data_IF_397424520608
#
_entry.id   IF_397424520608
#
_cell.length_a   1.000
_cell.length_b   1.000
_cell.length_c   1.000
_cell.angle_alpha   90.00
_cell.angle_beta   90.00
_cell.angle_gamma   90.00
#
_symmetry.space_group_name_H-M   'P 1'
#
loop_
_entity.id
_entity.type
_entity.pdbx_description
1 polymer ?
#
# COMPACT_ATOMS: atom_id res chain seq x y z
N UNK A 1 28.61 -34.55 1.19
CA UNK A 1 28.21 -33.27 1.02
C UNK A 1 26.92 -33.17 0.12
N UNK A 2 25.40 -32.96 1.47
CA UNK A 2 24.72 -33.20 0.83
C UNK A 2 23.76 -32.32 0.03
N UNK A 3 24.30 -32.28 -1.33
CA UNK A 3 23.49 -31.40 -2.55
C UNK A 3 21.93 -30.76 -1.94
N UNK A 4 21.26 -32.33 -1.81
CA UNK A 4 20.15 -32.32 -1.71
C UNK A 4 19.14 -31.34 -1.03
N UNK A 5 19.50 -31.69 0.61
CA UNK A 5 19.61 -30.51 1.65
C UNK A 5 19.53 -28.83 1.12
N UNK A 6 20.81 -28.79 1.09
CA UNK A 6 21.57 -27.19 1.03
C UNK A 6 20.30 -26.78 -0.47
N UNK A 7 19.61 -27.38 -1.19
CA UNK A 7 19.02 -27.20 -2.60
C UNK A 7 17.24 -26.72 -2.18
N UNK A 8 17.14 -27.62 -1.62
CA UNK A 8 15.74 -27.58 -0.62
C UNK A 8 15.54 -26.57 0.28
N UNK A 9 16.61 -26.35 1.48
CA UNK A 9 16.22 -25.10 1.89
C UNK A 9 16.39 -23.60 1.35
N UNK A 10 17.67 -23.45 0.26
CA UNK A 10 17.61 -22.32 -0.69
C UNK A 10 16.14 -22.07 -0.93
N UNK A 11 15.29 -23.22 -1.48
CA UNK A 11 13.99 -22.76 -2.03
C UNK A 11 13.39 -22.30 -1.25
N UNK A 12 13.06 -23.05 0.32
CA UNK A 12 12.42 -22.49 1.26
C UNK A 12 12.33 -20.61 1.43
N UNK A 13 13.73 -20.49 1.58
CA UNK A 13 13.74 -18.99 1.76
C UNK A 13 13.30 -18.03 0.34
N UNK A 14 13.66 -18.52 -0.48
CA UNK A 14 12.94 -17.68 -1.85
C UNK A 14 11.40 -18.12 -1.94
N UNK A 15 10.63 -19.00 -1.52
CA UNK A 15 9.74 -18.74 -1.52
C UNK A 15 9.05 -18.04 -0.34
N UNK A 16 9.38 -18.56 0.61
CA UNK A 16 9.42 -17.74 1.80
C UNK A 16 9.06 -15.83 1.85
N UNK A 17 10.86 -15.32 0.85
CA UNK A 17 10.97 -13.98 0.99
C UNK A 17 9.72 -13.67 -0.89
N UNK A 18 9.59 -14.54 -1.27
CA UNK A 18 8.53 -13.68 -2.13
C UNK A 18 6.67 -13.82 -1.85
N UNK A 19 6.44 -14.65 -0.71
CA UNK A 19 5.22 -14.38 -0.21
C UNK A 19 5.29 -13.21 1.11
N UNK A 20 6.49 -12.86 1.48
CA UNK A 20 6.53 -11.83 2.29
C UNK A 20 6.50 -10.75 1.61
N UNK A 21 6.93 -10.42 0.48
CA UNK A 21 6.59 -9.12 0.01
C UNK A 21 5.63 -9.57 -0.83
N UNK A 22 4.75 -10.36 -1.53
CA UNK A 22 3.39 -10.65 -2.13
C UNK A 22 2.12 -9.85 -0.59
N UNK A 23 2.48 -10.24 0.16
CA UNK A 23 1.64 -10.16 1.73
C UNK A 23 2.17 -8.59 2.08
N UNK A 24 3.08 -7.94 1.87
CA UNK A 24 3.72 -6.79 2.54
C UNK A 24 2.48 -5.75 1.42
N UNK A 25 2.86 -5.57 -0.33
CA UNK A 25 2.48 -5.09 -1.37
C UNK A 25 0.85 -4.70 -0.83
N UNK A 26 0.75 -6.13 -1.03
CA UNK A 26 -1.13 -5.92 -0.56
C UNK A 26 -1.54 -5.24 0.45
N UNK A 27 -0.72 -5.05 1.94
CA UNK A 27 -1.24 -4.85 2.76
C UNK A 27 -1.06 -3.34 2.78
N UNK A 28 0.28 -2.77 2.00
CA UNK A 28 0.28 -1.42 1.33
C UNK A 28 -0.49 -0.53 0.42
N UNK A 29 -1.50 -1.36 -0.28
CA UNK A 29 -2.47 -0.98 -1.20
C UNK A 29 -3.46 -0.34 -0.33
N UNK A 30 -4.02 -1.67 0.86
CA UNK A 30 -5.10 -1.28 1.27
C UNK A 30 -4.61 0.05 2.84
N UNK A 31 -3.90 -0.21 2.52
CA UNK A 31 -3.60 0.94 3.72
C UNK A 31 -3.20 2.79 2.65
N UNK A 32 -2.88 2.42 1.61
CA UNK A 32 -3.01 4.03 0.43
C UNK A 32 -4.27 4.36 -0.22
N UNK A 33 -5.17 3.09 0.03
CA UNK A 33 -6.63 3.47 -0.34
C UNK A 33 -7.25 4.44 0.86
N UNK A 34 -7.23 3.61 2.10
CA UNK A 34 -7.37 4.40 3.63
C UNK A 34 -6.92 5.66 3.63
N UNK A 35 -5.15 5.77 3.02
CA UNK A 35 -5.26 7.16 3.52
C UNK A 35 -5.49 8.57 2.62
N UNK A 36 -5.91 7.85 1.03
CA UNK A 36 -6.64 8.67 0.08
C UNK A 36 -7.71 9.46 0.81
N UNK A 37 -8.53 8.17 1.41
CA UNK A 37 -10.78 8.32 1.80
C UNK A 37 -9.81 9.38 3.03
N UNK A 38 -9.16 9.53 3.37
CA UNK A 38 -8.49 10.08 4.56
C UNK A 38 -8.25 11.75 4.98
N UNK A 39 -7.90 12.38 3.41
CA UNK A 39 -7.49 13.01 3.08
C UNK A 39 -8.45 14.17 1.55
N UNK A 40 -9.22 13.19 1.65
CA UNK A 40 -9.86 14.00 0.17
C UNK A 40 -11.37 13.30 0.43
N UNK A 41 -12.37 14.01 0.25
CA UNK A 41 -14.13 14.11 -0.15
C UNK A 41 -14.21 12.97 -1.09
N UNK A 42 -15.46 12.86 -1.17
CA UNK A 42 -16.11 11.80 -2.03
C UNK A 42 -16.58 12.60 -3.68
N UNK A 43 -15.84 12.48 -4.34
CA UNK A 43 -16.16 13.29 -5.58
C UNK A 43 -17.96 12.94 -6.00
N UNK A 44 -18.40 12.00 -6.14
CA UNK A 44 -19.95 11.48 -7.18
C UNK A 44 -20.94 11.97 -6.12
N UNK A 45 -21.49 12.98 -6.23
CA UNK A 45 -23.31 12.77 -5.93
C UNK A 45 -23.82 11.61 -5.87
N UNK A 46 -24.49 10.88 -4.52
CA UNK A 46 -25.01 9.72 -4.67
C UNK A 46 -24.25 8.84 -3.61
N UNK A 47 -24.88 7.29 -3.44
CA UNK A 47 -24.47 6.19 -3.05
C UNK A 47 -23.33 5.44 -3.83
N UNK A 48 -22.27 5.46 -3.58
CA UNK A 48 -21.36 4.61 -4.44
C UNK A 48 -20.73 3.55 -3.07
N UNK A 49 -20.05 2.38 -4.07
CA UNK A 49 -19.37 1.36 -2.78
C UNK A 49 -18.22 1.88 -1.87
N UNK A 50 -17.66 3.05 -2.68
CA UNK A 50 -16.33 3.85 -1.71
C UNK A 50 -17.12 4.15 -0.97
N UNK A 51 -17.84 5.23 -1.28
CA UNK A 51 -18.66 6.52 -0.46
C UNK A 51 -18.82 6.08 1.45
N UNK A 52 -19.40 4.71 1.57
CA UNK A 52 -18.97 4.34 2.95
C UNK A 52 -17.47 4.28 3.75
N UNK A 53 -16.39 3.67 2.97
CA UNK A 53 -15.41 3.84 3.49
C UNK A 53 -14.59 5.55 3.53
N UNK A 54 -15.41 6.32 2.50
CA UNK A 54 -14.77 7.75 2.54
C UNK A 54 -15.09 8.71 3.34
N UNK A 55 -16.40 8.44 3.70
CA UNK A 55 -17.60 9.35 4.96
C UNK A 55 -16.63 8.91 6.25
N UNK A 56 -16.21 7.59 6.85
CA UNK A 56 -16.43 7.35 7.77
C UNK A 56 -14.49 7.03 8.09
N UNK A 57 -13.62 7.24 7.27
CA UNK A 57 -11.95 7.48 7.14
C UNK A 57 -11.53 8.24 7.59
N UNK A 58 -11.52 8.85 8.63
CA UNK A 58 -10.67 10.05 8.62
C UNK A 58 -9.29 10.00 9.83
N UNK A 59 -8.62 10.87 10.33
CA UNK A 59 -7.27 10.86 10.10
C UNK A 59 -7.19 9.94 11.71
N UNK A 60 -7.74 9.23 12.71
CA UNK A 60 -7.56 8.19 13.59
C UNK A 60 -7.40 7.20 12.49
N UNK A 61 -8.62 7.18 11.68
CA UNK A 61 -8.57 5.74 11.12
C UNK A 61 -7.26 5.70 10.55
N UNK A 62 -6.66 6.78 9.62
CA UNK A 62 -5.56 6.47 8.94
C UNK A 62 -4.35 5.93 9.74
N UNK A 63 -4.19 6.92 10.99
CA UNK A 63 -3.16 6.67 11.59
C UNK A 63 -3.12 4.97 12.61
N UNK A 64 -4.19 4.46 13.02
CA UNK A 64 -4.70 2.53 13.23
C UNK A 64 -3.96 2.19 11.77
N UNK A 65 -4.52 2.56 11.01
CA UNK A 65 -4.39 1.68 9.87
C UNK A 65 -2.72 1.43 9.15
N UNK A 66 -2.60 2.27 9.56
CA UNK A 66 -0.54 2.66 9.66
C UNK A 66 0.19 1.76 10.50
N UNK A 67 -0.36 1.03 11.72
CA UNK A 67 0.41 0.35 12.47
C UNK A 67 0.73 -1.15 11.70
N UNK A 68 -0.01 -1.71 10.93
CA UNK A 68 0.44 -2.78 9.98
C UNK A 68 1.33 -2.60 8.90
N UNK A 69 1.48 -1.82 7.85
CA UNK A 69 2.47 -1.44 7.04
C UNK A 69 3.73 -1.04 7.85
N UNK A 70 4.00 0.02 8.84
CA UNK A 70 5.04 0.01 9.65
C UNK A 70 5.73 -0.97 10.21
N UNK A 71 4.76 -2.11 10.78
CA UNK A 71 4.93 -2.82 11.65
C UNK A 71 5.94 -4.50 10.04
N UNK A 72 5.21 -4.45 9.24
CA UNK A 72 5.62 -5.82 8.18
C UNK A 72 6.94 -4.84 7.50
N UNK A 73 6.88 -3.59 7.06
CA UNK A 73 8.18 -3.28 6.46
C UNK A 73 9.13 -2.63 7.28
N UNK A 74 8.95 -2.24 8.47
CA UNK A 74 10.08 -2.26 9.47
C UNK A 74 11.12 -3.64 9.95
N UNK A 75 9.60 -4.46 10.32
CA UNK A 75 9.97 -5.94 10.26
C UNK A 75 10.79 -6.81 9.52
N UNK A 76 10.92 -6.52 7.87
CA UNK A 76 11.36 -7.70 6.94
C UNK A 76 12.27 -7.18 6.22
N UNK A 77 11.86 -5.07 6.40
CA UNK A 77 12.64 -4.65 5.31
C UNK A 77 13.69 -3.47 6.03
N UNK A 78 12.92 -3.37 7.03
CA UNK A 78 14.49 -2.36 8.01
C UNK A 78 13.95 -0.73 7.04
N UNK A 79 15.29 -0.16 6.85
CA UNK A 79 15.48 1.47 6.60
C UNK A 79 15.05 1.49 5.36
N UNK A 80 15.50 0.27 4.80
CA UNK A 80 15.28 0.34 3.01
C UNK A 80 13.62 0.29 3.10
N UNK A 81 12.72 -0.41 3.49
CA UNK A 81 11.40 -0.78 3.89
C UNK A 81 10.53 0.34 4.21
N UNK A 82 10.84 1.47 5.34
CA UNK A 82 10.96 2.95 5.69
C UNK A 82 10.67 4.16 4.72
N UNK A 83 12.28 3.62 4.04
CA UNK A 83 12.21 5.12 2.40
C UNK A 83 10.86 4.34 1.68
N UNK A 84 11.05 3.23 1.36
CA UNK A 84 9.99 2.27 0.32
C UNK A 84 8.35 2.69 0.84
N UNK A 85 8.34 2.85 1.83
CA UNK A 85 6.82 3.28 2.45
C UNK A 85 6.58 4.48 2.66
N UNK A 86 7.56 5.42 2.95
CA UNK A 86 7.94 6.67 2.42
C UNK A 86 7.94 7.19 0.91
N UNK A 87 7.96 6.52 -0.44
CA UNK A 87 7.82 6.51 -1.43
C UNK A 87 6.45 6.52 -1.53
N UNK A 88 5.92 5.37 -1.30
CA UNK A 88 4.45 4.74 -1.65
C UNK A 88 3.41 6.02 -1.05
N UNK A 89 3.41 6.74 -0.02
CA UNK A 89 2.85 7.85 0.96
C UNK A 89 3.14 8.90 -0.44
N UNK A 90 3.97 9.41 -0.54
CA UNK A 90 4.33 10.73 -1.35
C UNK A 90 3.18 10.17 -2.83
N UNK A 91 3.27 9.35 -3.66
CA UNK A 91 2.49 8.80 -4.39
C UNK A 91 1.30 8.82 -4.22
N UNK A 92 0.90 8.30 -2.99
CA UNK A 92 -0.38 8.17 -2.74
C UNK A 92 -1.29 10.36 -2.60
N UNK A 93 -0.06 10.89 -1.81
CA UNK A 93 -0.56 12.31 -1.56
C UNK A 93 -0.68 12.88 -2.85
N UNK A 94 0.16 12.51 -3.63
CA UNK A 94 0.51 13.11 -5.47
C UNK A 94 -1.04 12.93 -6.18
N UNK A 95 -1.21 11.72 -6.38
CA UNK A 95 -2.47 11.24 -7.01
C UNK A 95 -3.50 11.76 -6.32
N UNK A 96 -3.73 11.58 -4.71
CA UNK A 96 -4.98 12.29 -4.23
C UNK A 96 -5.39 13.53 -4.22
N UNK A 97 -4.22 14.29 -4.60
CA UNK A 97 -4.42 16.07 -4.58
C UNK A 97 -4.84 16.08 -6.00
N UNK A 98 -3.86 15.62 -7.12
CA UNK A 98 -4.60 15.39 -8.49
C UNK A 98 -6.25 15.14 -8.54
N UNK A 99 -6.32 13.95 -8.36
CA UNK A 99 -8.14 13.52 -8.41
C UNK A 99 -8.69 14.63 -7.49
N UNK A 100 -8.55 15.20 -6.47
CA UNK A 100 -9.14 16.31 -5.67
C UNK A 100 -8.71 17.78 -6.69
N UNK A 101 -8.07 17.98 -7.47
CA UNK A 101 -8.03 19.01 -7.60
C UNK A 101 -8.79 18.61 -9.33
N UNK A 102 -8.84 17.90 -10.13
CA UNK A 102 -8.96 17.58 -11.23
C UNK A 102 -11.25 17.19 -11.27
N UNK A 103 -11.35 16.48 -10.29
CA UNK A 103 -12.84 15.42 -10.00
C UNK A 103 -13.59 16.28 -8.56
N UNK A 104 -12.93 17.11 -7.86
CA UNK A 104 -13.45 17.36 -6.66
C UNK A 104 -13.16 16.71 -5.08
N UNK A 105 -12.55 15.43 -5.47
CA UNK A 105 -12.09 14.49 -4.17
C UNK A 105 -12.16 13.35 -5.39
N UNK A 106 -12.41 11.82 -4.17
CA UNK A 106 -11.84 10.58 -4.80
C UNK A 106 -12.94 9.75 -5.15
N UNK A 107 -13.01 8.75 -5.62
CA UNK A 107 -13.88 8.16 -5.98
C UNK A 107 -13.89 6.37 -6.01
N UNK A 108 -14.34 5.72 -6.24
CA UNK A 108 -14.14 4.26 -6.33
C UNK A 108 -13.05 3.68 -6.88
N UNK A 109 -12.96 4.05 -8.51
CA UNK A 109 -11.80 3.85 -9.03
C UNK A 109 -10.74 4.73 -8.88
N UNK A 110 -10.17 5.64 -8.53
CA UNK A 110 -9.34 6.57 -8.16
C UNK A 110 -9.18 5.85 -7.08
N UNK A 111 -9.54 5.31 -5.79
CA UNK A 111 -9.14 4.66 -5.20
C UNK A 111 -8.34 3.17 -5.77
N UNK A 112 -9.43 2.40 -6.49
CA UNK A 112 -8.85 1.22 -7.21
C UNK A 112 -7.66 1.29 -8.11
N UNK A 113 -6.84 2.45 -8.47
CA UNK A 113 -5.84 3.05 -8.84
C UNK A 113 -5.06 3.38 -7.88
N UNK A 114 -5.14 4.09 -6.71
CA UNK A 114 -4.53 4.12 -6.21
C UNK A 114 -4.17 2.93 -5.47
N UNK A 115 -4.79 1.77 -4.92
CA UNK A 115 -4.48 0.48 -4.64
C UNK A 115 -3.26 0.05 -5.62
N UNK A 116 -3.42 0.05 -6.99
CA UNK A 116 -2.83 -0.83 -7.95
C UNK A 116 -0.82 -0.22 -8.06
N UNK A 117 -1.25 1.22 -8.42
CA UNK A 117 -0.16 1.94 -8.01
C UNK A 117 0.61 1.79 -6.81
N UNK A 118 -0.10 1.92 -6.01
CA UNK A 118 0.86 1.69 -4.51
C UNK A 118 1.60 0.66 -4.29
N UNK A 119 0.95 -0.79 -4.85
CA UNK A 119 1.70 -2.07 -5.17
C UNK A 119 2.91 -2.33 -6.19
N UNK A 120 2.35 -1.79 -7.33
CA UNK A 120 3.39 -1.54 -8.15
C UNK A 120 4.50 -0.89 -7.77
N UNK A 121 4.32 0.49 -7.20
CA UNK A 121 5.68 1.31 -7.02
C UNK A 121 6.50 0.18 -5.57
N UNK A 122 5.57 -0.26 -4.95
CA UNK A 122 6.30 -1.00 -3.57
C UNK A 122 6.93 -2.29 -4.15
N UNK A 123 6.60 -3.05 -5.02
CA UNK A 123 7.16 -4.37 -6.04
C UNK A 123 8.65 -3.41 -6.58
N UNK A 124 7.94 -2.37 -7.29
CA UNK A 124 9.29 -1.58 -8.04
C UNK A 124 11.08 -1.15 -7.43
N UNK A 125 10.19 -0.82 -6.69
CA UNK A 125 11.17 -0.29 -4.97
C UNK A 125 12.03 -1.47 -4.59
N UNK A 126 11.43 -2.61 -4.20
CA UNK A 126 12.04 -3.84 -3.60
C UNK A 126 12.51 -4.27 -4.31
N UNK A 127 12.69 -4.50 -5.80
CA UNK A 127 13.69 -5.06 -6.91
C UNK A 127 14.48 -4.04 -7.38
N UNK A 128 14.63 -2.68 -6.97
CA UNK A 128 15.72 -2.06 -6.66
C UNK A 128 16.34 -1.46 -5.66
N UNK A 129 16.18 -1.83 -4.88
CA UNK A 129 16.55 -1.02 -3.34
C UNK A 129 16.98 -2.63 -2.35
#
# INVERSE_FOLDING_TARGET
MDYTSDTVAGLHKEVLKSGVVLLTMVVVGRWAQTLAASIAPYAREGMGTASGLVAHTGARHCLAASVLPLFLVGTFYGTRGMVMLAVVCAAVLLLTSYTRSRIGGVTGDTLGMTNEVSELVFLFLFFVI
#
